data_IF_448530184148
#
_entry.id   IF_448530184148
#
_cell.length_a   1.000
_cell.length_b   1.000
_cell.length_c   1.000
_cell.angle_alpha   90.00
_cell.angle_beta   90.00
_cell.angle_gamma   90.00
#
_symmetry.space_group_name_H-M   'P 1'
#
loop_
_entity.id
_entity.type
_entity.pdbx_description
1 polymer ?
#
# COMPACT_ATOMS: atom_id res chain seq x y z
N UNK A 1 0.22 -3.65 -12.74
CA UNK A 1 -0.69 -2.03 -12.90
C UNK A 1 -1.77 -1.94 -11.91
N UNK A 2 -2.34 -0.90 -11.57
CA UNK A 2 -2.58 -0.68 -9.97
C UNK A 2 -3.62 0.31 -10.59
N UNK A 3 -4.82 0.36 -9.89
CA UNK A 3 -5.89 1.65 -10.18
C UNK A 3 -6.56 2.39 -8.79
N UNK A 4 -7.38 3.38 -8.81
CA UNK A 4 -7.70 4.30 -7.54
C UNK A 4 -8.72 4.19 -7.92
N UNK A 5 -9.58 4.72 -6.46
CA UNK A 5 -10.92 4.54 -6.03
C UNK A 5 -11.66 6.09 -6.41
N UNK A 6 -12.74 5.97 -6.81
CA UNK A 6 -13.86 6.84 -7.33
C UNK A 6 -15.09 6.97 -6.18
N UNK A 7 -14.70 8.13 -5.65
CA UNK A 7 -15.63 8.70 -4.74
C UNK A 7 -17.02 9.34 -5.38
N UNK A 8 -17.43 10.00 -6.47
CA UNK A 8 -18.29 10.24 -7.32
C UNK A 8 -19.19 11.00 -7.24
N UNK A 9 -18.46 12.42 -6.71
CA UNK A 9 -18.95 13.48 -5.73
C UNK A 9 -20.41 14.14 -6.08
N UNK A 10 -20.45 13.98 -8.04
CA UNK A 10 -21.91 14.58 -8.58
C UNK A 10 -22.77 13.94 -8.22
N UNK A 11 -23.06 12.76 -8.16
CA UNK A 11 -23.94 12.01 -7.74
C UNK A 11 -24.61 12.67 -6.36
N UNK A 12 -26.07 12.96 -5.96
CA UNK A 12 -26.92 12.94 -4.83
C UNK A 12 -26.66 11.98 -4.21
N UNK A 13 -26.86 10.69 -4.35
CA UNK A 13 -26.80 9.75 -3.48
C UNK A 13 -25.69 9.69 -2.92
N UNK A 14 -24.25 10.01 -3.45
CA UNK A 14 -23.00 10.04 -2.38
C UNK A 14 -22.76 11.11 -1.85
N UNK A 15 -23.61 12.15 -2.30
CA UNK A 15 -22.92 13.62 -1.50
C UNK A 15 -23.68 13.41 -0.19
N UNK A 16 -24.63 12.64 0.12
CA UNK A 16 -25.56 12.59 1.48
C UNK A 16 -24.93 11.72 2.23
N UNK A 17 -24.25 10.74 2.06
CA UNK A 17 -23.58 9.37 2.75
C UNK A 17 -21.70 9.66 2.65
N UNK A 18 -21.39 10.70 1.68
CA UNK A 18 -19.77 10.80 1.12
C UNK A 18 -19.03 10.55 2.41
N UNK A 19 -19.53 11.39 2.94
CA UNK A 19 -18.13 11.56 4.63
C UNK A 19 -18.43 9.74 4.74
N UNK A 20 -19.55 9.31 5.53
CA UNK A 20 -19.49 8.13 5.55
C UNK A 20 -18.76 7.04 5.19
N UNK A 21 -18.43 7.62 3.87
CA UNK A 21 -18.25 6.79 2.46
C UNK A 21 -16.51 6.47 2.84
N UNK A 22 -16.48 7.95 3.33
CA UNK A 22 -14.85 8.17 3.15
C UNK A 22 -14.24 7.90 4.29
N UNK A 23 -14.80 7.86 4.77
CA UNK A 23 -14.12 7.25 6.63
C UNK A 23 -14.08 6.27 6.71
N UNK A 24 -14.97 5.22 6.11
CA UNK A 24 -15.63 3.76 5.44
C UNK A 24 -14.14 3.09 4.97
N UNK A 25 -13.75 3.98 3.75
CA UNK A 25 -12.40 3.97 3.14
C UNK A 25 -11.19 4.02 3.67
N UNK A 26 -11.00 4.96 4.45
CA UNK A 26 -9.88 5.46 4.87
C UNK A 26 -9.05 4.16 5.59
N UNK A 27 -9.80 3.47 6.27
CA UNK A 27 -9.47 2.07 7.10
C UNK A 27 -8.98 1.01 6.19
N UNK A 28 -8.82 0.98 4.65
CA UNK A 28 -8.65 0.27 4.12
C UNK A 28 -7.46 0.74 3.47
N UNK A 29 -7.47 2.46 2.78
CA UNK A 29 -6.83 3.03 1.85
C UNK A 29 -5.49 2.98 1.66
N UNK A 30 -4.90 2.97 3.17
CA UNK A 30 -3.28 2.70 3.05
C UNK A 30 -2.91 1.26 2.66
N UNK A 31 -3.70 0.23 3.20
CA UNK A 31 -3.37 -1.48 2.27
C UNK A 31 -4.01 -1.45 0.84
N UNK A 32 -4.85 -0.61 0.67
CA UNK A 32 -4.72 -0.51 -1.28
C UNK A 32 -3.85 0.37 -1.54
N UNK A 33 -3.42 1.35 -1.32
CA UNK A 33 -2.28 1.53 -2.28
C UNK A 33 -0.93 1.17 -1.71
N UNK A 34 -0.81 0.02 -1.01
CA UNK A 34 0.68 -0.59 -0.64
C UNK A 34 0.43 -2.18 -1.44
N UNK A 35 -0.68 -2.28 -2.55
CA UNK A 35 -0.92 -3.15 -3.05
C UNK A 35 0.14 -3.61 -4.84
N UNK A 36 0.59 -4.33 -4.88
CA UNK A 36 1.46 -4.35 -6.33
C UNK A 36 0.28 -4.27 -7.65
N UNK A 37 -1.05 -5.14 -7.23
CA UNK A 37 -1.65 -5.76 -8.13
C UNK A 37 -3.11 -5.05 -8.54
N UNK A 38 -3.84 -5.44 -9.65
CA UNK A 38 -4.96 -4.73 -9.37
C UNK A 38 -5.94 -5.65 -8.93
N UNK A 39 -5.13 -7.15 -9.20
CA UNK A 39 -5.94 -8.42 -8.53
C UNK A 39 -5.91 -8.21 -7.38
N UNK A 40 -5.28 -7.76 -6.47
CA UNK A 40 -4.85 -7.94 -4.82
C UNK A 40 -5.75 -6.41 -4.55
N UNK A 41 -5.90 -5.17 -5.35
CA UNK A 41 -6.53 -4.13 -4.83
C UNK A 41 -8.51 -4.79 -5.07
N UNK A 42 -8.30 -5.51 -5.59
CA UNK A 42 -9.98 -5.81 -5.88
C UNK A 42 -10.28 -7.03 -5.01
N UNK A 43 -9.26 -7.55 -4.66
CA UNK A 43 -9.33 -8.60 -3.93
C UNK A 43 -9.86 -7.71 -2.31
N UNK A 44 -9.03 -6.73 -2.06
CA UNK A 44 -9.25 -5.49 -1.07
C UNK A 44 -10.59 -5.53 -0.80
N UNK A 45 -10.85 -4.43 -2.06
CA UNK A 45 -12.38 -4.07 -2.21
C UNK A 45 -13.70 -4.90 -1.90
N UNK A 46 -13.47 -6.20 -2.25
CA UNK A 46 -14.32 -7.37 -1.64
C UNK A 46 -14.36 -7.67 -0.03
N UNK A 47 -13.51 -7.95 -0.01
CA UNK A 47 -13.37 -7.62 1.78
C UNK A 47 -13.58 -7.28 2.64
N UNK A 48 -13.87 -5.85 2.00
CA UNK A 48 -14.49 -4.50 2.70
C UNK A 48 -15.30 -4.23 2.40
N UNK A 49 -15.73 -4.63 1.05
CA UNK A 49 -17.26 -4.68 0.42
C UNK A 49 -18.15 -5.92 2.10
N UNK A 50 -17.61 -6.80 1.67
CA UNK A 50 -18.05 -8.35 2.74
C UNK A 50 -18.13 -8.01 4.23
N UNK A 51 -16.94 -7.55 4.68
CA UNK A 51 -17.10 -6.97 6.02
C UNK A 51 -18.39 -5.90 6.43
N UNK A 52 -18.30 -5.30 5.52
CA UNK A 52 -19.88 -3.76 5.89
C UNK A 52 -20.70 -4.10 5.96
N UNK A 53 -21.03 -5.41 4.55
CA UNK A 53 -22.08 -5.74 4.49
C UNK A 53 -23.12 -7.28 5.81
N UNK A 54 -22.02 -7.11 6.99
CA UNK A 54 -22.15 -8.00 7.76
C UNK A 54 -22.04 -6.91 9.42
N UNK A 55 -21.89 -5.75 9.17
CA UNK A 55 -21.71 -4.98 10.00
C UNK A 55 -22.89 -4.02 10.35
N UNK A 56 -23.51 -4.17 11.70
CA UNK A 56 -24.57 -4.14 12.19
C UNK A 56 -25.26 -2.91 12.77
N UNK A 57 -23.57 -2.09 12.90
CA UNK A 57 -24.06 -0.35 13.54
C UNK A 57 -24.01 0.29 12.88
N UNK A 58 -24.88 -0.04 11.25
CA UNK A 58 -24.80 0.96 10.14
C UNK A 58 -26.46 1.10 9.70
N UNK A 59 -26.78 2.51 9.88
CA UNK A 59 -27.98 2.56 9.11
C UNK A 59 -28.29 2.10 7.59
N UNK A 60 -29.37 1.67 7.58
CA UNK A 60 -29.78 1.04 6.26
C UNK A 60 -29.49 1.51 5.18
N UNK A 61 -29.59 2.80 5.05
CA UNK A 61 -29.50 4.19 3.70
C UNK A 61 -28.07 3.96 3.85
N UNK A 62 -27.25 4.75 4.37
CA UNK A 62 -25.56 4.48 4.57
C UNK A 62 -25.13 3.39 4.03
N UNK A 63 -25.47 1.84 4.88
CA UNK A 63 -24.93 0.67 4.72
C UNK A 63 -25.29 0.34 2.82
N UNK A 64 -26.62 0.53 1.74
CA UNK A 64 -27.07 0.31 0.72
C UNK A 64 -25.77 1.29 0.16
N UNK A 65 -25.86 2.72 0.49
CA UNK A 65 -24.97 3.95 -0.62
C UNK A 65 -23.38 3.08 -0.11
N UNK A 66 -22.84 2.72 0.61
CA UNK A 66 -21.40 1.78 0.68
C UNK A 66 -21.44 0.83 -0.08
N UNK A 67 -22.64 -0.04 -0.08
CA UNK A 67 -22.65 -1.15 -1.03
C UNK A 67 -22.48 -0.99 -2.19
N UNK A 68 -23.51 0.16 -3.01
CA UNK A 68 -23.47 0.67 -4.35
C UNK A 68 -22.19 1.27 -4.53
N UNK A 69 -21.09 2.03 -3.79
CA UNK A 69 -20.01 2.45 -3.96
C UNK A 69 -18.87 1.74 -4.20
N UNK A 70 -18.88 0.74 -3.21
CA UNK A 70 -17.80 -0.40 -3.41
C UNK A 70 -18.55 -1.71 -4.74
N UNK A 71 -19.55 -1.60 -5.07
CA UNK A 71 -19.68 -2.18 -6.92
C UNK A 71 -19.30 -1.16 -7.57
N UNK A 72 -19.38 -0.21 -7.53
CA UNK A 72 -19.28 0.38 -8.91
C UNK A 72 -17.22 0.57 -8.67
N UNK A 73 -16.52 0.74 -7.78
CA UNK A 73 -15.03 0.69 -7.62
C UNK A 73 -14.86 -0.98 -7.88
N UNK A 74 -15.61 -2.25 -7.69
CA UNK A 74 -14.73 -3.43 -8.08
C UNK A 74 -15.44 -2.99 -9.62
N UNK A 75 -16.41 -3.06 -10.17
CA UNK A 75 -17.08 -2.87 -11.93
C UNK A 75 -15.59 -2.01 -12.66
N UNK A 76 -15.62 -0.80 -11.83
CA UNK A 76 -14.68 -0.15 -12.75
C UNK A 76 -12.97 -0.66 -12.57
N UNK A 77 -12.94 -1.55 -11.82
CA UNK A 77 -11.39 -2.07 -10.97
C UNK A 77 -11.14 -3.40 -12.21
N UNK A 78 -12.44 -4.03 -12.22
CA UNK A 78 -12.55 -5.42 -13.41
C UNK A 78 -12.06 -4.87 -14.53
N UNK A 79 -13.15 -3.68 -15.38
CA UNK A 79 -13.10 -3.07 -17.02
C UNK A 79 -11.16 -2.63 -16.67
N UNK A 80 -11.08 -2.19 -15.45
CA UNK A 80 -9.13 -1.60 -15.47
C UNK A 80 -8.45 -3.14 -16.04
N UNK A 81 -8.70 -4.20 -15.20
CA UNK A 81 -8.24 -5.30 -15.44
C UNK A 81 -8.42 -6.00 -17.07
N UNK A 82 -9.74 -6.14 -17.35
CA UNK A 82 -10.07 -7.05 -18.23
C UNK A 82 -9.43 -5.92 -19.71
N UNK A 83 -9.33 -4.53 -19.76
CA UNK A 83 -8.68 -3.80 -20.87
C UNK A 83 -7.34 -3.95 -21.07
N UNK A 84 -6.56 -4.12 -19.92
CA UNK A 84 -5.37 -4.69 -19.99
C UNK A 84 -4.82 -5.80 -19.97
N UNK A 85 -5.94 -6.54 -19.98
CA UNK A 85 -5.20 -7.92 -20.01
C UNK A 85 -6.24 -8.35 -22.02
N UNK A 86 -7.45 -7.70 -22.53
CA UNK A 86 -7.97 -7.76 -23.40
C UNK A 86 -6.70 -6.89 -24.80
N UNK A 87 -6.12 -6.03 -24.12
CA UNK A 87 -4.73 -5.84 -25.00
C UNK A 87 -3.68 -6.59 -25.44
N UNK A 88 -3.40 -7.80 -24.38
CA UNK A 88 -2.66 -8.78 -24.62
C UNK A 88 -3.33 -10.35 -25.38
N UNK A 89 -4.73 -10.10 -25.55
CA UNK A 89 -6.11 -11.26 -26.39
C UNK A 89 -6.69 -10.74 -27.24
N UNK A 90 -6.16 -9.65 -28.30
CA UNK A 90 -6.81 -9.44 -29.00
C UNK A 90 -5.91 -9.22 -30.58
N UNK A 91 -5.04 -10.52 -30.33
CA UNK A 91 -4.89 -10.91 -32.12
C UNK A 91 -4.81 -12.44 -32.00
N UNK A 92 -6.01 -13.00 -32.16
CA UNK A 92 -5.93 -14.05 -32.94
C UNK A 92 -7.05 -14.14 -33.63
N UNK A 93 -7.26 -13.93 -34.91
CA UNK A 93 -8.10 -14.77 -36.17
C UNK A 93 -7.58 -13.65 -37.04
N UNK A 94 -7.30 -14.92 -38.19
CA UNK A 94 -6.58 -14.57 -39.40
C UNK A 94 -7.03 -13.02 -39.93
N UNK A 95 -5.96 -12.69 -40.71
CA UNK A 95 -5.78 -11.92 -41.95
C UNK A 95 -4.07 -12.02 -43.15
N UNK A 96 -4.02 -12.71 -43.89
CA UNK A 96 -3.37 -13.42 -44.45
C UNK A 96 -2.98 -11.72 -45.32
N UNK A 97 -1.74 -11.11 -44.68
CA UNK A 97 -0.78 -10.64 -45.70
C UNK A 97 0.81 -9.99 -45.80
N UNK A 98 1.76 -10.31 -46.83
CA UNK A 98 3.14 -10.14 -46.32
C UNK A 98 3.29 -8.58 -47.08
N UNK A 99 4.23 -7.97 -46.13
CA UNK A 99 4.86 -6.92 -46.99
C UNK A 99 6.04 -6.34 -46.01
N UNK A 100 7.19 -6.58 -45.79
CA UNK A 100 8.60 -5.83 -45.54
C UNK A 100 8.55 -4.84 -44.91
N UNK A 101 9.95 -3.81 -44.21
CA UNK A 101 11.17 -3.60 -44.46
C UNK A 101 11.18 -2.93 -42.88
N UNK A 102 12.21 -2.82 -42.67
CA UNK A 102 12.79 -1.71 -41.76
C UNK A 102 12.53 -1.54 -40.17
N UNK A 103 14.44 -2.29 -39.95
CA UNK A 103 14.74 -1.77 -38.59
C UNK A 103 13.85 -0.62 -37.49
N UNK A 104 13.60 -0.51 -36.02
CA UNK A 104 14.35 -0.10 -35.16
C UNK A 104 14.19 -0.24 -33.93
N UNK A 105 14.96 -1.25 -33.11
CA UNK A 105 15.02 -1.57 -31.95
C UNK A 105 15.16 -0.66 -30.52
N UNK A 106 13.71 -0.16 -30.75
CA UNK A 106 13.57 0.71 -29.67
C UNK A 106 12.82 0.36 -28.31
N UNK A 107 12.71 -0.80 -27.55
CA UNK A 107 12.24 -0.96 -26.39
C UNK A 107 12.25 -0.12 -25.37
N UNK A 108 10.73 0.69 -25.75
CA UNK A 108 10.29 0.90 -23.91
C UNK A 108 9.67 0.62 -23.78
N UNK A 109 9.56 -0.32 -23.31
CA UNK A 109 8.99 -1.26 -22.19
C UNK A 109 9.40 -1.37 -20.84
N UNK A 110 9.32 -0.74 -19.86
CA UNK A 110 9.40 -0.65 -18.14
C UNK A 110 8.77 0.48 -17.78
N UNK A 111 7.40 -0.14 -16.83
CA UNK A 111 6.75 0.75 -16.70
C UNK A 111 7.36 1.61 -15.35
N UNK A 112 7.96 2.63 -14.82
CA UNK A 112 8.93 3.16 -13.73
C UNK A 112 8.65 2.24 -12.44
N UNK A 113 9.24 1.63 -12.23
CA UNK A 113 8.96 0.76 -10.15
C UNK A 113 9.19 2.48 -9.61
N UNK A 114 7.59 2.44 -8.52
CA UNK A 114 7.45 3.66 -7.84
C UNK A 114 8.95 3.85 -7.35
N UNK A 115 9.00 5.16 -6.78
CA UNK A 115 10.89 5.43 -6.49
C UNK A 115 10.38 4.86 -4.79
N UNK A 116 11.62 4.24 -4.64
CA UNK A 116 11.57 3.60 -3.16
C UNK A 116 12.66 5.12 -2.61
N UNK A 117 12.11 5.48 -1.00
CA UNK A 117 12.58 5.64 -0.25
C UNK A 117 14.03 5.54 0.05
N UNK A 118 14.78 6.68 -0.07
CA UNK A 118 16.71 6.24 0.36
C UNK A 118 16.90 6.62 1.92
N UNK A 119 17.17 5.52 2.27
CA UNK A 119 17.01 5.99 3.74
C UNK A 119 18.61 6.49 4.14
N UNK A 120 19.73 7.10 4.58
CA UNK A 120 20.99 7.59 4.75
C UNK A 120 21.68 6.95 6.25
N UNK A 121 21.02 6.66 7.09
CA UNK A 121 21.42 6.29 7.96
C UNK A 121 21.56 4.49 7.87
N UNK A 122 22.05 3.85 9.06
CA UNK A 122 22.26 2.50 8.23
C UNK A 122 20.65 1.33 8.37
N UNK A 123 21.02 -0.01 8.18
CA UNK A 123 19.82 -0.80 8.38
C UNK A 123 19.33 -1.34 9.47
N UNK A 124 20.16 -1.34 10.51
CA UNK A 124 19.95 -1.30 11.69
C UNK A 124 18.90 0.27 12.23
N UNK A 125 19.45 1.09 11.77
CA UNK A 125 18.70 2.36 12.15
C UNK A 125 17.53 2.02 11.64
N UNK A 126 16.81 1.77 10.52
CA UNK A 126 15.72 1.98 9.76
C UNK A 126 15.03 0.59 10.52
N UNK A 127 15.78 -0.41 10.75
CA UNK A 127 15.09 -1.16 11.52
C UNK A 127 14.46 -1.18 12.85
N UNK A 128 14.93 -0.42 13.15
CA UNK A 128 15.07 -0.13 14.92
C UNK A 128 13.49 1.28 15.16
N UNK A 129 13.87 2.09 13.87
CA UNK A 129 12.89 3.47 14.27
C UNK A 129 11.16 2.61 13.69
N UNK A 130 11.35 1.55 13.05
CA UNK A 130 10.39 1.15 12.21
C UNK A 130 9.95 -0.07 13.48
N UNK A 131 10.77 -0.67 14.20
CA UNK A 131 10.47 -1.20 15.53
C UNK A 131 9.86 -0.04 16.31
N UNK A 132 10.00 1.13 16.70
CA UNK A 132 9.65 1.67 17.36
C UNK A 132 7.86 2.12 17.12
N UNK A 133 7.99 2.91 15.81
CA UNK A 133 6.46 2.70 15.16
C UNK A 133 5.89 1.75 15.37
N UNK A 134 5.92 1.01 15.21
CA UNK A 134 4.83 -0.45 15.25
C UNK A 134 4.32 -1.22 16.95
N UNK A 135 5.31 -0.16 17.70
CA UNK A 135 5.23 -0.74 18.90
C UNK A 135 4.55 0.40 19.65
N UNK A 136 4.57 1.90 18.90
CA UNK A 136 3.86 2.46 19.42
C UNK A 136 1.84 2.71 19.01
N UNK A 137 1.19 2.45 20.14
CA UNK A 137 0.04 2.09 19.73
C UNK A 137 -1.01 3.50 19.51
N UNK A 138 -0.53 4.51 19.78
CA UNK A 138 -0.71 5.80 19.92
C UNK A 138 -0.48 6.73 18.45
N UNK A 139 0.82 6.54 17.97
CA UNK A 139 1.43 7.76 16.91
C UNK A 139 1.90 7.07 15.64
N UNK A 140 1.86 5.35 15.62
CA UNK A 140 2.79 4.32 15.28
C UNK A 140 2.07 4.07 13.52
N UNK A 141 2.61 2.62 13.28
CA UNK A 141 2.15 2.27 12.79
C UNK A 141 0.94 0.79 12.61
N UNK A 142 0.64 0.38 12.62
CA UNK A 142 -0.86 -1.01 12.67
C UNK A 142 -0.36 -2.24 13.41
N UNK A 143 -0.47 -2.49 14.33
CA UNK A 143 0.12 -3.77 14.97
C UNK A 143 -0.52 -4.70 13.85
N UNK A 144 -1.63 -5.00 13.10
CA UNK A 144 -2.38 -5.81 12.09
C UNK A 144 -0.75 -6.08 10.73
N UNK A 145 -0.30 -4.71 10.74
CA UNK A 145 1.28 -5.33 9.78
C UNK A 145 2.22 -5.69 9.97
N UNK A 146 2.67 -5.47 11.48
CA UNK A 146 3.67 -6.19 12.49
C UNK A 146 4.38 -7.20 11.93
N UNK A 147 3.43 -8.37 11.37
CA UNK A 147 4.17 -9.22 10.82
C UNK A 147 4.87 -9.97 9.36
N UNK A 148 3.89 -8.74 9.18
CA UNK A 148 4.73 -8.61 7.67
C UNK A 148 5.74 -6.91 7.58
N UNK A 149 6.11 -6.57 8.50
CA UNK A 149 7.27 -5.57 8.45
C UNK A 149 8.05 -5.36 7.69
N UNK A 150 8.86 -6.16 7.98
CA UNK A 150 10.00 -6.32 7.24
C UNK A 150 10.24 -6.52 5.73
N UNK A 151 8.73 -7.39 5.49
CA UNK A 151 8.68 -7.35 3.64
C UNK A 151 8.22 -6.05 3.27
N UNK A 152 7.39 -5.16 4.30
CA UNK A 152 6.95 -3.78 3.77
C UNK A 152 7.97 -2.55 3.96
N UNK A 153 8.88 -3.18 4.51
CA UNK A 153 10.21 -2.02 4.38
C UNK A 153 11.12 -2.19 3.80
N UNK A 154 11.07 -3.70 3.10
CA UNK A 154 12.17 -3.83 2.16
C UNK A 154 11.53 -3.58 0.47
N UNK A 155 10.29 -3.50 0.57
CA UNK A 155 9.26 -2.99 -0.19
C UNK A 155 9.54 -1.82 -0.77
N UNK A 156 9.54 -1.22 0.29
CA UNK A 156 9.08 0.54 0.26
C UNK A 156 11.10 1.89 -0.14
N UNK A 157 11.76 0.60 0.92
CA UNK A 157 12.89 1.98 1.27
C UNK A 157 14.40 0.90 0.36
N UNK A 158 15.26 1.76 0.16
CA UNK A 158 16.85 1.53 0.19
C UNK A 158 17.35 2.32 0.83
N UNK A 159 18.52 1.72 1.47
CA UNK A 159 19.38 1.99 2.38
C UNK A 159 21.09 2.60 1.99
N UNK A 160 21.21 3.92 1.44
CA UNK A 160 22.17 4.51 0.81
C UNK A 160 22.06 3.96 -0.75
N UNK A 161 21.26 4.31 -1.20
CA UNK A 161 21.11 3.82 -2.85
C UNK A 161 21.19 2.43 -2.99
N UNK A 162 21.15 1.37 -1.80
CA UNK A 162 21.51 0.28 -1.97
C UNK A 162 19.70 -0.76 -1.52
N UNK A 163 19.38 -1.73 -2.77
CA UNK A 163 18.50 -2.74 -2.23
C UNK A 163 18.61 -3.25 -0.83
N UNK A 164 17.25 -3.76 -0.37
CA UNK A 164 17.39 -4.04 1.20
C UNK A 164 16.39 -5.65 0.75
N UNK A 165 17.07 -6.25 2.30
CA UNK A 165 15.80 -7.53 2.26
C UNK A 165 15.09 -7.86 3.33
N UNK A 166 14.23 -8.62 3.29
CA UNK A 166 13.24 -8.79 4.69
C UNK A 166 14.53 -9.31 5.48
N UNK A 167 15.19 -10.62 5.29
CA UNK A 167 16.20 -11.04 5.79
C UNK A 167 16.97 -10.26 6.55
N UNK A 168 18.03 -9.44 5.39
CA UNK A 168 19.00 -8.08 6.15
C UNK A 168 18.07 -7.42 7.09
N UNK A 169 17.12 -7.39 6.99
CA UNK A 169 16.09 -6.11 8.04
C UNK A 169 16.38 -6.86 9.32
N UNK A 170 16.02 -8.19 9.17
CA UNK A 170 15.68 -9.17 10.63
C UNK A 170 16.73 -9.57 11.27
N UNK A 171 18.20 -9.76 9.87
CA UNK A 171 19.25 -9.56 10.96
C UNK A 171 20.08 -8.46 11.71
N UNK A 172 20.17 -7.61 11.06
CA UNK A 172 20.34 -6.37 11.44
C UNK A 172 19.81 -5.87 12.70
N UNK A 173 18.27 -6.06 12.80
CA UNK A 173 18.07 -5.95 14.17
C UNK A 173 18.59 -6.99 14.99
N UNK A 174 18.14 -8.38 14.59
CA UNK A 174 18.51 -9.21 15.67
C UNK A 174 20.03 -9.35 16.06
N UNK A 175 20.93 -8.38 15.12
CA UNK A 175 22.44 -7.91 16.02
C UNK A 175 22.76 -6.36 16.60
N UNK A 176 21.67 -5.88 16.80
CA UNK A 176 21.25 -5.10 17.84
C UNK A 176 21.41 -6.05 19.13
N UNK A 177 22.66 -5.60 19.30
CA UNK A 177 22.86 -6.38 20.89
C UNK A 177 22.08 -5.67 21.87
N UNK A 178 21.34 -6.81 22.51
CA UNK A 178 20.43 -6.43 23.74
C UNK A 178 21.43 -6.79 25.03
N UNK A 179 22.70 -5.68 25.02
CA UNK A 179 23.24 -5.08 26.46
C UNK A 179 22.89 -4.92 26.66
N UNK A 180 22.31 -5.69 28.21
CA UNK A 180 21.07 -5.19 29.79
C UNK A 180 21.57 -4.16 30.35
N UNK A 181 22.48 -3.28 29.53
CA UNK A 181 22.64 -1.73 30.33
C UNK A 181 22.36 -0.89 29.26
N UNK A 182 22.82 -0.86 28.11
CA UNK A 182 23.04 0.37 27.00
C UNK A 182 23.38 -0.32 25.87
N UNK A 183 22.35 -1.49 25.31
CA UNK A 183 22.61 -1.98 23.97
C UNK A 183 21.27 -1.54 23.02
N UNK A 184 22.17 -0.18 22.61
CA UNK A 184 21.04 0.49 21.43
C UNK A 184 21.93 0.86 20.03
N UNK A 185 21.24 1.24 18.98
CA UNK A 185 21.94 1.80 18.02
C UNK A 185 23.12 3.14 18.59
N UNK A 186 23.74 3.28 17.83
CA UNK A 186 24.78 4.88 17.73
C UNK A 186 23.83 5.90 18.00
N UNK A 187 22.93 5.88 17.69
CA UNK A 187 22.22 7.10 17.71
C UNK A 187 20.37 6.98 18.62
N UNK A 188 20.47 6.15 19.14
CA UNK A 188 19.08 6.06 19.63
C UNK A 188 18.52 6.46 21.01
N UNK A 189 19.57 7.74 21.65
CA UNK A 189 19.04 8.55 22.30
C UNK A 189 18.34 10.08 21.38
N UNK A 190 18.94 9.59 19.97
CA UNK A 190 17.80 10.54 19.33
C UNK A 190 16.31 9.91 18.80
N UNK A 191 16.67 8.70 18.91
CA UNK A 191 15.32 7.79 18.35
C UNK A 191 14.64 7.98 19.30
N UNK A 192 14.92 7.72 20.73
CA UNK A 192 13.79 8.10 21.45
C UNK A 192 13.56 9.39 22.41
N UNK A 193 14.20 10.86 21.39
CA UNK A 193 13.73 12.05 21.85
C UNK A 193 12.95 12.15 20.84
N UNK A 194 13.09 11.78 20.01
CA UNK A 194 11.85 11.64 18.50
C UNK A 194 10.64 10.64 18.86
N UNK A 195 10.93 10.09 19.84
CA UNK A 195 9.54 9.63 20.43
C UNK A 195 8.93 10.42 21.69
N UNK A 196 9.74 10.95 22.03
CA UNK A 196 9.34 11.80 23.44
C UNK A 196 8.45 12.84 22.58
N UNK A 197 9.45 13.80 21.66
CA UNK A 197 8.82 14.77 21.06
C UNK A 197 7.18 14.55 20.00
N UNK A 198 7.36 13.35 19.55
CA UNK A 198 6.04 12.42 18.90
C UNK A 198 4.89 12.48 19.70
N UNK A 199 5.76 12.51 21.22
CA UNK A 199 4.39 12.40 22.41
C UNK A 199 4.14 13.45 22.59
N UNK A 200 5.17 14.48 22.73
CA UNK A 200 4.42 16.20 22.91
C UNK A 200 4.04 17.01 22.22
N UNK A 201 3.83 16.45 20.71
CA UNK A 201 3.40 17.05 19.80
C UNK A 201 1.66 16.60 19.64
N UNK A 202 1.24 16.50 20.68
CA UNK A 202 -0.02 16.49 21.13
C UNK A 202 -0.61 17.54 21.98
N UNK A 203 -0.74 18.46 21.08
CA UNK A 203 -1.86 19.59 21.69
C UNK A 203 -2.65 19.84 20.36
#
# INVERSE_FOLDING_TARGET
>A
MTFEVHFFQAESFFKKHGKFITESWDRYSLEFHMLDTSQEQIKLLQEAKQYFSQEKNIDREAKSALMKWFNRNISLAQEHVNANGSASASQSSHSNETLNTGESKGQITGKPEPEKIDWEAGLAELAFMFEILFKNEEIGCSMKQYKKRWALIAKHFTVKGKEITSEGLRHAFSQLKINKKEGMPRNHEIYKTLLTMAQEMKD
#
